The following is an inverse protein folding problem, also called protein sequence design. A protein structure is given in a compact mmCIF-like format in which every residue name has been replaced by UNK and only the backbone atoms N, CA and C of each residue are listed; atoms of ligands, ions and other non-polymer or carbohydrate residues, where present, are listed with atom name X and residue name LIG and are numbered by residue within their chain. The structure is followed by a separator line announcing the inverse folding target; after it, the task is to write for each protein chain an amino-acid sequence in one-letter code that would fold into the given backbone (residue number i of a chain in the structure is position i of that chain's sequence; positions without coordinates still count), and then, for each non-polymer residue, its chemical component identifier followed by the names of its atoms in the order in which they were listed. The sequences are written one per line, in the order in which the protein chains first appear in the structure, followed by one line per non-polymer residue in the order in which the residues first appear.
data_IF_851500626602
#
_entry.id   IF_851500626602
#
_cell.length_a   1.000
_cell.length_b   1.000
_cell.length_c   1.000
_cell.angle_alpha   90.00
_cell.angle_beta   90.00
_cell.angle_gamma   90.00
#
_symmetry.space_group_name_H-M   'P 1'
#
loop_
_entity.id
_entity.type
_entity.pdbx_description
1 polymer ?
#
# COMPACT_ATOMS: atom_id res chain seq x y z
N UNK A 1 -24.88 4.31 -32.79
CA UNK A 1 -23.93 3.64 -31.66
C UNK A 1 -24.59 2.31 -31.64
N UNK A 2 -25.93 1.94 -31.18
CA UNK A 2 -26.76 0.92 -30.39
C UNK A 2 -26.50 -0.30 -31.68
N UNK A 3 -26.76 0.26 -32.78
CA UNK A 3 -26.33 -0.64 -34.08
C UNK A 3 -25.03 -1.49 -34.26
N UNK A 4 -24.14 -0.68 -33.52
CA UNK A 4 -22.35 -1.04 -33.75
C UNK A 4 -21.96 -1.45 -32.50
N UNK A 5 -22.44 -1.25 -31.27
CA UNK A 5 -22.25 -1.80 -30.19
C UNK A 5 -22.89 -3.27 -29.45
N UNK A 6 -24.19 -3.15 -30.25
CA UNK A 6 -25.21 -4.23 -29.39
C UNK A 6 -26.06 -3.73 -27.89
N UNK A 7 -25.70 -2.65 -27.54
CA UNK A 7 -25.74 -2.42 -26.22
C UNK A 7 -27.23 -2.00 -25.93
N UNK A 8 -28.13 -2.37 -26.93
CA UNK A 8 -29.36 -2.29 -27.09
C UNK A 8 -30.22 -0.15 -26.92
N UNK A 9 -30.99 0.11 -26.65
CA UNK A 9 -31.69 1.39 -27.14
C UNK A 9 -30.87 2.34 -26.06
N UNK A 10 -30.40 3.66 -26.46
CA UNK A 10 -29.74 4.61 -26.18
C UNK A 10 -31.18 5.77 -25.70
N UNK A 11 -31.21 6.17 -24.63
CA UNK A 11 -31.94 7.44 -24.71
C UNK A 11 -30.65 8.71 -24.87
N UNK A 12 -31.77 9.93 -25.24
CA UNK A 12 -31.32 11.20 -25.36
C UNK A 12 -30.39 12.30 -23.91
N UNK A 13 -30.36 11.16 -22.85
CA UNK A 13 -29.22 12.23 -21.71
C UNK A 13 -28.02 12.17 -22.29
N UNK A 14 -27.81 12.77 -22.25
CA UNK A 14 -26.04 13.25 -22.31
C UNK A 14 -25.29 13.59 -20.64
N UNK A 15 -24.50 12.53 -20.74
CA UNK A 15 -23.76 12.32 -20.01
C UNK A 15 -22.60 12.36 -20.33
N UNK A 16 -21.38 13.75 -19.64
CA UNK A 16 -20.22 14.13 -20.52
C UNK A 16 -19.48 14.88 -19.10
N UNK A 17 -18.18 14.95 -18.98
CA UNK A 17 -17.11 15.42 -18.65
C UNK A 17 -15.47 15.53 -19.49
N UNK A 18 -15.40 17.13 -18.87
CA UNK A 18 -13.64 17.10 -19.96
C UNK A 18 -12.89 17.22 -18.57
N UNK A 19 -11.55 16.20 -18.92
CA UNK A 19 -10.15 16.37 -17.95
C UNK A 19 -9.49 16.49 -18.30
N UNK A 20 -8.71 16.94 -17.69
CA UNK A 20 -6.79 17.02 -18.33
C UNK A 20 -5.77 15.92 -17.20
N UNK A 21 -4.97 15.58 -18.12
CA UNK A 21 -4.55 14.85 -17.71
C UNK A 21 -3.20 15.03 -17.60
N UNK A 22 -2.56 15.39 -16.47
CA UNK A 22 -1.02 15.74 -15.86
C UNK A 22 -0.58 15.08 -15.49
N UNK A 23 0.87 14.93 -15.58
CA UNK A 23 1.86 14.33 -14.72
C UNK A 23 1.75 14.26 -12.88
N UNK A 24 1.26 13.57 -12.58
CA UNK A 24 0.24 13.86 -10.96
C UNK A 24 -0.67 12.47 -10.44
N UNK A 25 -1.55 12.34 -11.04
CA UNK A 25 -2.58 11.44 -10.11
C UNK A 25 -2.83 9.95 -11.10
N UNK A 26 -3.83 9.49 -10.81
CA UNK A 26 -3.84 8.04 -11.49
C UNK A 26 -5.25 7.34 -11.80
N UNK A 27 -6.24 6.98 -12.54
CA UNK A 27 -7.58 6.05 -12.84
C UNK A 27 -7.05 5.16 -12.46
N UNK A 28 -7.53 4.35 -11.18
CA UNK A 28 -7.27 2.68 -11.29
C UNK A 28 -8.31 1.92 -12.02
N UNK A 29 -8.11 0.52 -12.35
CA UNK A 29 -8.58 -0.19 -12.63
C UNK A 29 -10.23 -0.32 -12.05
N UNK A 30 -11.44 0.03 -13.19
CA UNK A 30 -13.07 0.01 -12.53
C UNK A 30 -13.74 -0.28 -14.46
N UNK A 31 -14.70 -0.94 -13.77
CA UNK A 31 -15.71 -1.26 -14.94
C UNK A 31 -16.88 -0.52 -15.55
N UNK A 32 -16.94 0.71 -15.10
CA UNK A 32 -17.74 2.02 -15.32
C UNK A 32 -19.52 1.86 -15.49
N UNK A 33 -19.39 0.58 -14.27
CA UNK A 33 -21.00 0.29 -13.84
C UNK A 33 -21.91 1.02 -13.03
N UNK A 34 -22.62 2.34 -13.82
CA UNK A 34 -23.08 3.14 -13.12
C UNK A 34 -24.19 3.75 -13.16
N UNK A 35 -25.14 3.07 -12.86
CA UNK A 35 -26.65 3.38 -12.76
C UNK A 35 -27.48 2.64 -13.70
N UNK A 36 -27.34 3.82 -14.93
CA UNK A 36 -27.90 3.48 -16.68
C UNK A 36 -26.93 3.73 -17.41
N UNK A 37 -25.48 3.60 -17.63
CA UNK A 37 -24.35 3.54 -18.29
C UNK A 37 -24.26 2.80 -19.09
N UNK A 38 -24.61 2.52 -20.61
CA UNK A 38 -24.43 1.22 -21.53
C UNK A 38 -23.80 1.20 -22.64
N UNK A 39 -23.09 2.56 -22.57
CA UNK A 39 -21.34 2.77 -23.57
C UNK A 39 -20.58 3.33 -22.70
N UNK A 40 -19.81 3.43 -22.61
CA UNK A 40 -18.41 4.01 -22.28
C UNK A 40 -17.41 4.65 -23.63
N UNK A 41 -17.43 6.45 -23.40
CA UNK A 41 -16.72 6.74 -24.81
C UNK A 41 -15.53 7.46 -23.93
N UNK A 42 -14.61 7.85 -24.90
CA UNK A 42 -13.33 8.82 -24.48
C UNK A 42 -13.02 9.53 -25.86
N UNK A 43 -12.75 10.72 -26.08
CA UNK A 43 -12.53 11.59 -27.03
C UNK A 43 -11.04 12.47 -26.93
N UNK A 44 -9.84 11.98 -27.59
CA UNK A 44 -8.71 11.78 -27.11
C UNK A 44 -8.38 13.29 -27.76
N UNK A 45 -8.32 14.31 -27.33
CA UNK A 45 -7.85 15.90 -27.73
C UNK A 45 -6.12 16.26 -26.92
N UNK A 46 -5.08 15.32 -27.43
CA UNK A 46 -3.87 15.75 -27.09
C UNK A 46 -3.56 16.52 -28.30
N UNK A 47 -2.06 17.31 -28.24
CA UNK A 47 -1.96 18.14 -29.17
C UNK A 47 -1.53 17.54 -30.72
N UNK A 48 -1.96 17.51 -31.57
CA UNK A 48 -2.19 17.49 -33.45
C UNK A 48 -0.60 17.70 -33.40
N UNK A 49 0.29 18.70 -32.98
CA UNK A 49 1.54 18.45 -33.06
C UNK A 49 2.42 17.97 -32.79
N UNK A 50 1.83 17.09 -31.37
CA UNK A 50 3.07 16.26 -30.67
C UNK A 50 2.61 15.07 -30.38
N UNK A 51 3.49 13.81 -31.06
CA UNK A 51 2.77 12.62 -31.39
C UNK A 51 2.98 11.97 -30.23
N UNK A 52 1.70 11.27 -29.05
CA UNK A 52 1.87 11.34 -28.28
C UNK A 52 2.28 9.18 -28.03
N UNK A 53 3.12 9.02 -26.89
CA UNK A 53 3.95 7.60 -27.30
C UNK A 53 3.38 7.11 -25.99
N UNK A 54 3.99 5.68 -26.09
CA UNK A 54 3.89 4.32 -24.57
C UNK A 54 4.88 4.83 -23.44
N UNK A 55 5.81 6.17 -24.11
CA UNK A 55 6.70 6.93 -22.90
C UNK A 55 6.21 7.94 -22.20
N UNK A 56 4.99 8.49 -22.57
CA UNK A 56 4.01 10.02 -21.99
C UNK A 56 3.08 9.08 -20.85
N UNK A 57 2.74 7.88 -21.24
CA UNK A 57 1.50 6.96 -20.14
C UNK A 57 0.53 7.70 -20.77
N UNK A 58 -0.43 7.86 -19.73
CA UNK A 58 -2.39 7.99 -20.39
C UNK A 58 -2.55 7.14 -21.05
N UNK A 59 -2.04 5.89 -21.63
CA UNK A 59 -2.86 4.99 -21.99
C UNK A 59 -4.03 4.59 -21.76
N UNK A 60 -5.50 3.97 -22.37
CA UNK A 60 -6.43 2.93 -21.88
C UNK A 60 -5.90 1.77 -21.54
N UNK A 61 -5.99 1.35 -20.68
CA UNK A 61 -5.93 -0.13 -20.83
C UNK A 61 -6.67 -0.97 -20.60
N UNK A 62 -6.77 -2.02 -20.89
CA UNK A 62 -8.13 -3.00 -21.17
C UNK A 62 -7.38 -4.28 -20.50
N UNK A 63 -8.23 -4.95 -19.25
CA UNK A 63 -7.98 -5.92 -18.48
C UNK A 63 -8.83 -7.37 -19.01
N UNK A 64 -8.21 -8.10 -19.61
CA UNK A 64 -9.10 -9.66 -19.52
C UNK A 64 -9.93 -10.36 -18.19
N UNK A 65 -10.96 -10.75 -18.62
CA UNK A 65 -11.41 -11.71 -17.37
C UNK A 65 -10.82 -12.86 -16.73
N UNK A 66 -10.16 -12.51 -15.19
CA UNK A 66 -9.99 -14.52 -14.79
C UNK A 66 -10.89 -15.48 -14.61
N UNK A 67 -11.56 -14.71 -14.18
CA UNK A 67 -13.07 -15.37 -13.47
C UNK A 67 -14.17 -14.55 -13.59
N UNK A 68 -15.31 -14.87 -13.73
CA UNK A 68 -16.69 -14.30 -13.55
C UNK A 68 -16.78 -12.96 -12.55
N UNK A 69 -16.56 -11.80 -12.89
CA UNK A 69 -16.38 -10.63 -12.12
C UNK A 69 -15.32 -10.26 -11.47
N UNK A 70 -14.21 -10.71 -11.93
CA UNK A 70 -12.95 -10.58 -11.35
C UNK A 70 -12.17 -10.51 -12.91
N UNK A 71 -11.08 -9.44 -12.91
CA UNK A 71 -9.69 -9.32 -13.88
C UNK A 71 -8.63 -9.79 -13.57
N UNK A 72 -8.12 -10.02 -14.63
CA UNK A 72 -6.56 -10.43 -14.06
C UNK A 72 -5.59 -9.01 -13.83
N UNK A 73 -4.49 -9.30 -13.21
CA UNK A 73 -3.71 -8.54 -12.63
C UNK A 73 -3.02 -7.37 -13.81
N UNK A 74 -3.07 -8.22 -15.27
CA UNK A 74 -2.11 -7.58 -16.08
C UNK A 74 -2.80 -7.12 -17.40
N UNK A 75 -2.90 -6.29 -17.75
CA UNK A 75 -3.65 -5.42 -18.79
C UNK A 75 -3.40 -6.53 -20.26
N UNK A 76 -3.78 -6.98 -21.31
CA UNK A 76 -3.49 -7.41 -22.88
C UNK A 76 -3.83 -6.67 -23.86
N UNK A 77 -4.30 -5.45 -23.69
CA UNK A 77 -4.75 -4.50 -24.64
C UNK A 77 -4.58 -2.89 -24.64
N UNK A 78 -3.96 -2.19 -25.20
CA UNK A 78 -3.94 -0.86 -24.66
C UNK A 78 -4.34 -0.06 -25.86
N UNK A 79 -4.87 1.81 -26.07
CA UNK A 79 -4.87 2.07 -26.36
C UNK A 79 -3.96 3.63 -26.50
N UNK A 80 -3.33 4.40 -26.99
CA UNK A 80 -2.67 5.63 -26.71
C UNK A 80 -3.75 6.83 -27.44
N UNK A 81 -3.71 7.73 -26.08
CA UNK A 81 -4.53 8.69 -26.10
C UNK A 81 -4.29 9.78 -27.71
N UNK A 82 -4.28 9.19 -29.02
CA UNK A 82 -3.72 10.20 -29.71
C UNK A 82 -5.28 11.45 -30.24
N UNK A 83 -4.78 12.49 -30.69
CA UNK A 83 -5.08 13.57 -31.15
C UNK A 83 -6.83 13.21 -32.57
N UNK A 84 -7.75 13.84 -31.67
CA UNK A 84 -8.81 13.14 -32.19
C UNK A 84 -9.56 12.17 -32.70
N UNK A 85 -9.24 11.04 -31.82
CA UNK A 85 -9.33 9.40 -31.70
C UNK A 85 -10.19 9.28 -30.59
N UNK A 86 -11.33 8.30 -31.00
CA UNK A 86 -12.24 7.76 -29.95
C UNK A 86 -11.97 6.49 -29.59
N UNK A 87 -11.73 6.39 -28.68
CA UNK A 87 -12.39 4.78 -27.55
C UNK A 87 -13.60 4.79 -27.26
N UNK A 88 -14.06 3.34 -27.44
CA UNK A 88 -15.70 3.36 -27.29
C UNK A 88 -15.56 1.94 -26.77
N UNK A 89 -16.52 1.13 -25.91
CA UNK A 89 -17.01 -0.08 -25.69
C UNK A 89 -18.37 -0.01 -25.09
N UNK A 90 -18.96 -0.94 -24.89
CA UNK A 90 -20.41 -1.40 -23.97
C UNK A 90 -19.72 -1.60 -22.29
N UNK A 91 -20.71 -1.09 -21.78
CA UNK A 91 -20.58 -1.63 -19.85
C UNK A 91 -21.27 -2.65 -19.72
N UNK A 92 -20.10 -3.89 -19.04
CA UNK A 92 -20.41 -5.04 -19.26
C UNK A 92 -20.30 -5.08 -17.90
N UNK A 93 -20.68 -5.44 -16.71
CA UNK A 93 -21.07 -6.09 -15.31
C UNK A 93 -19.79 -6.88 -14.81
N UNK A 94 -19.09 -6.58 -14.38
CA UNK A 94 -17.67 -7.63 -13.87
C UNK A 94 -17.08 -7.56 -15.11
N UNK A 95 -16.72 -7.12 -16.32
CA UNK A 95 -16.48 -7.66 -17.42
C UNK A 95 -15.90 -6.27 -18.49
N UNK A 96 -16.21 -5.11 -18.04
CA UNK A 96 -15.67 -4.14 -18.72
C UNK A 96 -14.22 -3.43 -18.11
N UNK A 97 -13.56 -3.77 -17.15
CA UNK A 97 -12.04 -3.35 -16.42
C UNK A 97 -11.34 -2.75 -17.20
N UNK A 98 -10.96 -1.78 -16.90
CA UNK A 98 -10.26 -1.16 -17.53
C UNK A 98 -9.77 0.26 -16.58
N UNK A 99 -8.27 0.83 -16.89
CA UNK A 99 -8.10 2.02 -15.87
C UNK A 99 -7.08 3.15 -17.23
N UNK A 100 -6.97 4.09 -16.76
CA UNK A 100 -5.85 4.88 -17.38
C UNK A 100 -4.81 5.12 -16.76
N UNK A 101 -3.84 4.22 -17.41
CA UNK A 101 -2.30 4.12 -17.28
C UNK A 101 -1.98 5.76 -16.71
N UNK A 102 -1.05 5.57 -15.25
CA UNK A 102 -1.12 6.98 -14.91
C UNK A 102 -0.35 7.61 -15.63
N UNK A 103 -0.78 8.99 -15.62
CA UNK A 103 -1.21 10.00 -14.06
C UNK A 103 -2.82 10.42 -14.10
N UNK A 104 -4.25 9.82 -14.00
CA UNK A 104 -5.38 10.77 -13.51
C UNK A 104 -6.96 9.60 -13.68
N UNK A 105 -7.54 9.77 -12.64
CA UNK A 105 -8.19 10.78 -11.58
C UNK A 105 -8.74 10.26 -10.33
N UNK A 106 -10.02 9.63 -10.30
CA UNK A 106 -10.59 9.36 -8.64
C UNK A 106 -11.91 8.85 -8.23
N UNK A 107 -12.33 7.97 -7.89
CA UNK A 107 -13.71 7.63 -7.36
C UNK A 107 -13.77 5.62 -6.91
N UNK A 108 -14.33 5.07 -6.28
CA UNK A 108 -14.70 3.66 -6.20
C UNK A 108 -16.30 3.38 -6.11
N UNK A 109 -17.41 2.93 -6.86
CA UNK A 109 -18.12 2.61 -6.51
C UNK A 109 -18.64 1.25 -6.27
N UNK A 110 -20.02 1.21 -5.65
CA UNK A 110 -20.20 -0.10 -4.28
C UNK A 110 -19.94 -1.60 -5.68
N UNK A 111 -19.14 -2.60 -4.66
CA UNK A 111 -18.74 -3.76 -4.96
C UNK A 111 -19.67 -4.85 -5.20
N UNK A 112 -20.02 -5.36 -6.26
CA UNK A 112 -21.07 -6.43 -6.81
C UNK A 112 -20.74 -7.62 -6.19
N UNK A 113 -21.90 -8.45 -5.89
CA UNK A 113 -21.54 -9.40 -4.75
C UNK A 113 -20.54 -10.57 -4.87
N UNK A 114 -20.12 -10.62 -6.16
CA UNK A 114 -18.64 -11.51 -6.30
C UNK A 114 -18.11 -10.41 -6.28
N UNK A 115 -17.79 -9.33 -6.32
CA UNK A 115 -15.98 -8.05 -5.55
C UNK A 115 -17.09 -8.20 -4.07
N UNK A 116 -17.55 -8.63 -3.24
CA UNK A 116 -17.67 -9.05 -1.84
C UNK A 116 -16.87 -9.95 -2.02
N UNK A 117 -17.68 -11.02 -2.16
CA UNK A 117 -16.92 -12.57 -1.82
C UNK A 117 -15.14 -12.92 -2.17
N UNK A 118 -14.72 -11.93 -3.53
CA UNK A 118 -13.49 -11.86 -3.52
C UNK A 118 -12.51 -10.84 -2.62
N UNK A 119 -13.33 -9.73 -1.79
CA UNK A 119 -13.05 -8.86 -1.01
C UNK A 119 -12.90 -9.72 0.61
N UNK A 120 -13.52 -10.72 0.63
CA UNK A 120 -13.47 -11.47 2.06
C UNK A 120 -12.60 -12.68 1.98
N UNK A 121 -12.40 -13.27 0.69
CA UNK A 121 -11.28 -14.07 0.33
C UNK A 121 -10.41 -13.56 -0.04
N UNK A 122 -9.66 -12.59 0.26
CA UNK A 122 -7.94 -11.64 0.05
C UNK A 122 -8.04 -11.87 1.31
N UNK A 123 -9.03 -11.05 2.38
CA UNK A 123 -8.56 -11.17 3.63
C UNK A 123 -8.54 -12.46 4.45
N UNK A 124 -6.96 -12.58 5.58
CA UNK A 124 -6.51 -13.54 6.44
C UNK A 124 -7.28 -13.45 7.95
N UNK A 125 -7.82 -14.55 8.16
CA UNK A 125 -8.07 -14.88 9.42
C UNK A 125 -7.14 -14.06 10.14
N UNK A 126 -7.42 -13.62 11.75
CA UNK A 126 -6.56 -13.65 12.49
C UNK A 126 -5.97 -14.58 13.54
N UNK A 127 -4.58 -14.91 13.86
CA UNK A 127 -4.59 -15.82 14.52
C UNK A 127 -4.83 -15.51 15.92
N UNK A 128 -5.19 -16.16 17.30
CA UNK A 128 -4.97 -15.24 18.47
C UNK A 128 -3.67 -15.31 18.90
N UNK A 129 -3.88 -14.10 20.05
CA UNK A 129 -2.60 -13.99 21.03
C UNK A 129 -3.22 -13.39 22.21
N UNK A 130 -2.18 -13.87 23.02
CA UNK A 130 -2.12 -13.70 24.22
C UNK A 130 -1.26 -12.21 24.35
N UNK A 131 -1.97 -11.59 25.77
CA UNK A 131 -0.95 -10.67 26.22
C UNK A 131 -1.04 -10.91 27.91
N UNK A 132 0.51 -10.58 27.99
CA UNK A 132 0.90 -10.69 29.52
C UNK A 132 0.71 -9.61 30.21
N UNK A 133 -0.09 -10.11 31.51
CA UNK A 133 -0.41 -8.37 32.72
C UNK A 133 0.33 -7.90 33.31
N UNK A 134 1.91 -7.79 33.04
CA UNK A 134 2.89 -7.50 33.62
C UNK A 134 3.34 -5.89 32.72
N UNK A 135 3.50 -4.88 33.66
CA UNK A 135 3.12 -3.45 33.52
C UNK A 135 4.79 -3.14 32.98
N UNK A 136 5.80 -4.18 32.92
CA UNK A 136 7.21 -3.76 32.72
C UNK A 136 7.92 -5.23 31.30
N UNK A 137 8.56 -4.77 30.82
CA UNK A 137 9.53 -5.81 29.85
C UNK A 137 10.27 -6.67 30.72
N UNK A 138 10.84 -7.96 31.01
CA UNK A 138 11.38 -8.42 31.53
C UNK A 138 12.57 -9.03 31.21
N UNK A 139 13.95 -8.86 31.64
CA UNK A 139 15.01 -9.21 30.95
C UNK A 139 15.00 -9.97 29.78
N UNK A 140 14.17 -11.26 29.28
CA UNK A 140 13.94 -12.43 28.44
C UNK A 140 13.59 -11.39 27.23
N UNK A 141 12.87 -10.50 27.58
CA UNK A 141 11.93 -10.22 26.51
C UNK A 141 12.66 -8.87 25.65
N UNK A 142 13.62 -8.37 26.63
CA UNK A 142 14.45 -7.01 26.62
C UNK A 142 15.61 -7.64 25.55
N UNK A 143 16.20 -8.94 25.57
CA UNK A 143 17.23 -9.46 25.16
C UNK A 143 16.40 -10.02 24.03
N UNK A 144 15.21 -10.44 23.76
CA UNK A 144 14.49 -10.65 22.51
C UNK A 144 14.17 -9.62 21.57
N UNK A 145 14.08 -8.30 21.91
CA UNK A 145 13.58 -7.72 21.40
C UNK A 145 15.18 -6.40 21.13
N UNK A 146 16.40 -6.15 21.84
CA UNK A 146 17.31 -5.56 21.75
C UNK A 146 17.87 -6.05 20.10
N UNK A 147 17.83 -7.08 19.66
CA UNK A 147 18.52 -7.30 18.37
C UNK A 147 17.70 -6.42 16.95
N UNK A 148 16.58 -6.12 17.43
CA UNK A 148 16.01 -5.27 16.51
C UNK A 148 15.14 -3.78 16.81
N UNK A 149 14.74 -3.76 17.89
CA UNK A 149 14.47 -2.44 18.20
C UNK A 149 15.65 -1.40 18.49
N UNK A 150 15.42 -0.74 18.36
CA UNK A 150 16.10 0.77 18.60
C UNK A 150 16.19 1.11 20.43
N UNK A 151 17.48 0.59 21.36
CA UNK A 151 17.15 0.82 22.80
C UNK A 151 16.33 1.87 22.79
N UNK A 152 16.26 3.04 22.44
CA UNK A 152 15.50 4.45 23.03
C UNK A 152 13.78 3.63 23.45
N UNK A 153 13.12 3.43 22.44
CA UNK A 153 12.14 2.37 22.24
C UNK A 153 12.06 1.68 23.96
N UNK A 154 12.95 1.04 24.06
CA UNK A 154 12.92 -0.05 25.56
C UNK A 154 13.34 0.07 26.50
N UNK A 155 13.24 1.90 26.47
CA UNK A 155 13.21 2.24 28.34
C UNK A 155 12.13 2.82 28.40
N UNK A 156 11.20 2.69 29.86
CA UNK A 156 10.46 2.44 30.58
C UNK A 156 9.52 4.19 30.09
N UNK A 157 10.41 5.11 30.61
CA UNK A 157 9.93 6.62 30.17
C UNK A 157 9.62 7.01 29.09
N UNK A 158 9.93 5.95 28.03
CA UNK A 158 9.55 6.62 26.31
C UNK A 158 9.15 5.72 26.29
N UNK A 159 8.44 4.50 26.71
CA UNK A 159 7.08 3.70 26.88
C UNK A 159 5.82 4.29 27.21
N UNK A 160 6.32 5.08 28.21
CA UNK A 160 5.06 6.04 29.04
C UNK A 160 4.68 7.16 28.06
N UNK A 161 5.53 8.08 27.93
CA UNK A 161 5.83 8.82 26.68
C UNK A 161 4.94 8.70 25.24
N UNK A 162 5.23 7.53 24.57
CA UNK A 162 4.57 6.90 23.80
C UNK A 162 2.98 6.79 24.32
N UNK A 163 2.34 5.94 24.82
CA UNK A 163 1.47 5.61 25.59
C UNK A 163 0.54 6.90 25.82
N UNK A 164 1.22 8.02 26.55
CA UNK A 164 0.58 9.46 26.80
C UNK A 164 -0.03 9.58 25.21
N UNK A 165 1.20 9.74 24.25
CA UNK A 165 0.70 10.69 23.53
C UNK A 165 -0.13 9.81 22.26
N UNK A 166 -0.11 8.65 22.46
CA UNK A 166 -0.82 7.70 21.11
C UNK A 166 -2.56 8.01 22.10
N UNK A 167 -2.48 7.68 23.60
CA UNK A 167 -4.00 8.03 23.61
C UNK A 167 -4.29 9.36 23.60
N UNK A 168 -3.93 10.08 23.12
CA UNK A 168 -4.24 11.20 22.91
C UNK A 168 -4.93 11.41 21.75
N UNK A 169 -4.34 11.10 20.49
CA UNK A 169 -4.44 11.39 19.40
C UNK A 169 -4.87 9.70 18.79
N UNK A 170 -5.07 8.83 19.41
CA UNK A 170 -5.39 7.01 18.29
C UNK A 170 -4.02 6.79 17.25
N UNK A 171 -2.91 7.81 17.07
CA UNK A 171 -2.00 7.31 16.21
C UNK A 171 -0.75 8.12 16.91
N UNK A 172 0.49 6.99 16.52
CA UNK A 172 1.56 8.05 16.35
C UNK A 172 2.76 7.23 15.39
N UNK A 173 3.79 7.95 14.80
CA UNK A 173 4.89 7.67 14.17
C UNK A 173 6.54 7.68 14.66
N UNK A 174 6.56 5.73 15.01
CA UNK A 174 8.29 5.82 15.65
C UNK A 174 9.44 5.90 14.52
N UNK A 175 9.67 7.04 14.66
CA UNK A 175 11.04 6.77 13.48
C UNK A 175 12.12 6.01 13.87
N UNK A 176 13.24 5.68 12.89
CA UNK A 176 14.37 4.88 13.17
C UNK A 176 14.19 3.90 13.86
N UNK A 177 12.96 3.03 13.95
CA UNK A 177 12.25 1.96 14.93
C UNK A 177 12.90 0.96 14.93
N UNK A 178 13.63 0.49 14.23
CA UNK A 178 15.11 -1.32 13.93
C UNK A 178 16.00 -0.16 14.17
N UNK A 179 16.83 -1.52 15.19
CA UNK A 179 18.23 -0.72 14.95
C UNK A 179 18.82 -0.56 13.63
N UNK A 180 19.71 0.50 13.58
CA UNK A 180 20.68 0.86 11.92
C UNK A 180 20.87 -0.15 11.13
N UNK A 181 21.61 -1.28 12.20
CA UNK A 181 22.23 -2.66 11.20
C UNK A 181 21.04 -3.29 10.09
N UNK A 182 19.68 -3.29 11.07
CA UNK A 182 18.07 -4.23 10.17
C UNK A 182 18.15 -2.45 9.23
N UNK A 183 18.18 -1.66 9.27
CA UNK A 183 17.29 -0.78 8.55
C UNK A 183 18.20 -0.97 7.19
N UNK A 184 19.91 -0.34 7.76
CA UNK A 184 20.85 -0.49 6.32
C UNK A 184 20.64 -2.09 5.59
N UNK A 185 20.50 -3.02 6.18
CA UNK A 185 20.13 -4.21 5.70
C UNK A 185 19.16 -4.12 4.42
N UNK A 186 18.42 -3.73 4.99
CA UNK A 186 17.08 -3.70 4.28
C UNK A 186 16.92 -2.50 3.08
N UNK A 187 17.59 -2.01 3.61
CA UNK A 187 17.29 -0.23 2.54
C UNK A 187 18.64 -0.72 1.31
N UNK A 188 19.50 -1.97 1.89
CA UNK A 188 20.49 -1.79 0.81
C UNK A 188 19.77 -3.25 -0.17
N UNK A 189 18.98 -4.19 0.44
CA UNK A 189 18.09 -5.04 -0.37
C UNK A 189 17.12 -4.61 -0.95
N UNK A 190 16.59 -3.89 -0.96
CA UNK A 190 14.94 -3.22 -1.11
C UNK A 190 15.74 -2.17 -2.83
N UNK A 191 16.39 -1.54 -2.29
CA UNK A 191 16.70 -0.75 -3.57
C UNK A 191 18.03 -1.36 -4.69
N UNK A 192 18.35 -2.43 -4.50
CA UNK A 192 19.12 -3.43 -5.12
C UNK A 192 18.02 -4.30 -6.07
N UNK A 193 16.62 -4.45 -5.34
CA UNK A 193 15.44 -5.20 -5.83
C UNK A 193 14.90 -4.22 -6.73
N UNK A 194 14.82 -2.91 -6.58
CA UNK A 194 13.97 -2.09 -7.24
C UNK A 194 15.33 -1.59 -8.48
N UNK A 195 16.13 -1.76 -8.43
CA UNK A 195 17.49 -1.32 -9.55
C UNK A 195 17.67 -2.74 -10.81
N UNK A 196 16.88 -3.93 -9.92
CA UNK A 196 17.32 -5.08 -10.62
C UNK A 196 15.72 -5.16 -12.01
N UNK A 197 14.87 -5.17 -10.88
CA UNK A 197 13.41 -5.19 -11.64
C UNK A 197 13.41 -3.90 -12.25
N UNK A 198 14.06 -2.41 -12.76
CA UNK A 198 14.15 -1.39 -13.07
C UNK A 198 12.73 -0.32 -12.53
N UNK A 199 12.64 -0.44 -11.42
CA UNK A 199 11.12 0.27 -11.02
C UNK A 199 11.86 1.97 -10.82
N UNK A 200 10.28 2.77 -10.41
CA UNK A 200 10.61 4.25 -10.28
C UNK A 200 11.71 5.13 -10.67
N UNK A 201 11.98 6.22 -10.04
CA UNK A 201 13.00 7.18 -11.03
C UNK A 201 12.19 7.60 -12.08
N UNK A 202 10.39 7.40 -12.28
CA UNK A 202 9.72 8.25 -13.56
C UNK A 202 9.27 7.16 -14.74
N UNK A 203 10.18 6.11 -14.64
CA UNK A 203 10.12 5.11 -15.43
C UNK A 203 8.60 4.06 -15.25
N UNK A 204 8.21 4.03 -16.42
CA UNK A 204 7.03 2.61 -16.66
C UNK A 204 7.48 1.62 -16.58
N UNK A 205 6.97 0.95 -15.47
CA UNK A 205 7.33 -0.44 -14.88
C UNK A 205 6.80 -1.80 -16.09
N UNK A 206 7.48 -2.86 -15.97
CA UNK A 206 6.99 -3.90 -16.63
C UNK A 206 5.69 -4.51 -15.40
N UNK A 207 4.16 -4.38 -15.92
CA UNK A 207 3.39 -5.15 -14.94
C UNK A 207 4.03 -6.65 -13.77
N UNK A 208 4.64 -7.51 -14.60
CA UNK A 208 5.15 -8.97 -13.84
C UNK A 208 6.54 -8.26 -13.14
N UNK A 209 7.20 -6.94 -13.35
CA UNK A 209 8.47 -6.90 -12.59
C UNK A 209 8.22 -7.00 -10.53
N UNK A 210 9.21 -7.88 -10.29
CA UNK A 210 9.23 -8.01 -8.83
C UNK A 210 8.88 -9.32 -8.92
N UNK A 211 8.16 -9.75 -9.35
CA UNK A 211 7.43 -11.49 -8.89
C UNK A 211 7.90 -12.45 -9.93
N UNK A 212 7.89 -13.54 -9.82
CA UNK A 212 7.94 -14.59 -11.05
C UNK A 212 6.62 -15.59 -11.10
N UNK A 213 6.72 -16.58 -12.17
CA UNK A 213 5.71 -17.64 -11.61
C UNK A 213 6.16 -19.15 -11.85
N UNK A 214 7.53 -18.84 -11.95
CA UNK A 214 8.39 -19.78 -11.20
C UNK A 214 8.65 -19.51 -9.72
N UNK A 215 8.79 -20.34 -8.82
CA UNK A 215 8.99 -20.18 -7.24
C UNK A 215 10.21 -19.30 -7.07
N UNK A 216 10.94 -18.86 -7.44
CA UNK A 216 12.37 -18.48 -8.01
C UNK A 216 12.47 -17.25 -6.82
N UNK A 217 11.63 -16.31 -6.68
CA UNK A 217 11.55 -15.19 -5.76
C UNK A 217 10.69 -15.13 -5.07
N UNK A 218 9.66 -16.07 -4.55
CA UNK A 218 8.73 -15.89 -3.61
C UNK A 218 7.44 -14.71 -3.37
N UNK A 219 8.01 -13.37 -4.37
CA UNK A 219 6.61 -12.52 -4.40
C UNK A 219 5.73 -13.09 -5.35
N UNK A 220 4.47 -12.84 -4.90
CA UNK A 220 3.15 -13.23 -5.17
C UNK A 220 2.29 -11.82 -5.39
N UNK A 221 1.95 -11.88 -6.72
CA UNK A 221 1.00 -10.45 -6.61
C UNK A 221 -0.29 -10.72 -6.42
N UNK A 222 -0.84 -9.35 -5.59
CA UNK A 222 -2.48 -9.60 -4.91
C UNK A 222 -3.43 -8.89 -5.98
N UNK A 223 -4.56 -9.53 -5.07
CA UNK A 223 -5.75 -8.76 -6.02
C UNK A 223 -6.38 -8.16 -5.13
N UNK A 224 -8.28 -8.38 -5.24
CA UNK A 224 -8.53 -8.16 -7.00
C UNK A 224 -8.49 -6.79 -7.18
N UNK A 225 -8.27 -6.45 -8.68
CA UNK A 225 -7.83 -5.25 -9.02
C UNK A 225 -8.91 -3.70 -8.51
N UNK A 226 -9.96 -4.08 -8.72
CA UNK A 226 -10.83 -3.03 -7.71
C UNK A 226 -11.19 -3.02 -6.31
N UNK A 227 -10.00 -3.53 -5.76
CA UNK A 227 -9.96 -3.46 -4.10
C UNK A 227 -8.46 -3.33 -4.36
N UNK A 228 -7.12 -3.71 -4.67
CA UNK A 228 -5.76 -3.63 -4.29
C UNK A 228 -5.21 -4.19 -5.53
N UNK A 229 -3.62 -3.69 -5.72
CA UNK A 229 -2.69 -4.35 -6.37
C UNK A 229 -1.35 -4.06 -5.21
N UNK A 230 -0.81 -5.01 -5.21
CA UNK A 230 0.65 -5.07 -4.78
C UNK A 230 1.23 -6.54 -4.58
N UNK A 231 2.72 -6.45 -4.54
CA UNK A 231 3.21 -8.00 -4.21
C UNK A 231 3.51 -8.47 -2.81
N UNK A 232 2.78 -9.41 -2.29
CA UNK A 232 3.33 -10.26 -0.89
C UNK A 232 4.30 -11.13 -1.20
N UNK A 233 5.15 -11.52 -0.10
CA UNK A 233 5.93 -12.69 -0.28
C UNK A 233 5.85 -13.43 0.73
N UNK A 234 5.54 -14.55 -0.10
CA UNK A 234 5.06 -16.44 0.48
C UNK A 234 6.36 -16.63 1.03
N UNK A 235 7.23 -16.63 0.50
CA UNK A 235 8.55 -17.26 1.23
C UNK A 235 8.69 -17.30 2.43
N UNK A 236 9.74 -18.47 2.89
CA UNK A 236 10.56 -18.36 4.62
C UNK A 236 11.22 -17.35 4.74
N UNK A 237 11.59 -16.96 6.32
CA UNK A 237 12.76 -16.37 6.57
C UNK A 237 13.93 -17.01 6.50
N UNK A 238 14.62 -16.24 6.67
CA UNK A 238 16.63 -16.69 6.97
C UNK A 238 16.29 -17.59 8.08
N UNK A 239 17.32 -19.19 7.68
CA UNK A 239 17.61 -19.56 8.80
C UNK A 239 18.45 -19.15 9.97
N UNK A 240 18.28 -19.48 11.56
CA UNK A 240 18.50 -19.12 12.50
C UNK A 240 20.56 -18.74 12.02
N UNK A 241 20.89 -19.92 11.42
CA UNK A 241 23.00 -19.50 11.02
C UNK A 241 22.71 -18.54 9.64
N UNK A 242 21.87 -18.11 9.23
CA UNK A 242 21.98 -17.28 8.21
C UNK A 242 22.08 -15.81 9.08
N UNK A 243 20.86 -15.65 9.80
CA UNK A 243 20.75 -14.55 10.85
C UNK A 243 21.84 -14.23 11.60
N UNK A 244 22.57 -14.99 12.28
CA UNK A 244 23.71 -15.35 12.92
C UNK A 244 24.74 -14.83 12.25
N UNK A 245 24.78 -14.89 10.97
CA UNK A 245 26.17 -14.29 9.55
C UNK A 245 25.55 -12.78 9.19
N UNK A 246 24.23 -12.80 9.41
CA UNK A 246 23.70 -11.09 8.93
C UNK A 246 24.40 -10.43 10.48
N UNK A 247 23.68 -10.59 11.73
CA UNK A 247 24.16 -10.01 12.16
C UNK A 247 25.89 -9.71 12.77
N UNK A 248 26.52 -10.41 12.84
CA UNK A 248 27.71 -10.52 13.16
C UNK A 248 28.47 -9.59 11.83
N UNK A 249 27.96 -9.53 10.28
CA UNK A 249 28.75 -8.97 9.44
C UNK A 249 28.66 -7.44 9.57
N UNK A 250 26.98 -7.48 10.43
CA UNK A 250 26.49 -6.00 10.88
C UNK A 250 27.11 -5.36 11.93
N UNK A 251 28.15 -6.18 12.67
CA UNK A 251 28.32 -5.53 13.71
C UNK A 251 29.99 -5.26 13.68
N UNK A 252 30.69 -5.95 12.31
CA UNK A 252 32.28 -5.80 11.89
C UNK A 252 31.74 -3.96 11.23
N UNK A 253 30.95 -3.87 10.80
CA UNK A 253 30.21 -2.54 10.28
C UNK A 253 30.94 -1.10 10.75
N UNK A 254 31.69 -1.28 11.67
CA UNK A 254 32.22 0.22 12.50
C UNK A 254 32.79 1.50 11.96
N UNK A 255 33.26 0.91 11.14
CA UNK A 255 34.22 1.64 9.71
C UNK A 255 33.84 2.11 8.36
N UNK A 256 32.73 2.80 8.27
CA UNK A 256 31.93 2.60 7.09
C UNK A 256 32.41 4.16 6.98
N UNK A 257 34.08 4.28 6.23
CA UNK A 257 34.78 4.82 5.54
C UNK A 257 36.21 4.63 5.17
N UNK A 258 35.93 3.71 4.81
CA UNK A 258 37.82 3.06 4.05
C UNK A 258 37.43 1.55 3.14
N UNK A 259 36.42 2.11 2.29
CA UNK A 259 36.18 1.09 1.25
C UNK A 259 37.28 0.21 0.36
N UNK A 260 37.86 -0.55 0.96
CA UNK A 260 39.12 -1.11 0.20
C UNK A 260 38.48 -2.35 -1.07
N UNK A 261 39.21 -1.26 -2.42
CA UNK A 261 38.71 -2.00 -3.68
C UNK A 261 39.13 -3.13 -3.82
N UNK A 262 38.13 -4.09 -4.18
CA UNK A 262 39.16 -5.89 -4.32
C UNK A 262 38.12 -6.73 -3.53
N UNK A 263 36.88 -6.67 -2.38
CA UNK A 263 36.38 -7.58 -2.52
C UNK A 263 35.16 -7.32 -3.62
N UNK A 264 34.90 -8.76 -4.05
CA UNK A 264 33.18 -8.86 -4.44
C UNK A 264 32.23 -8.77 -3.34
N UNK A 265 31.56 -7.88 -3.64
CA UNK A 265 30.41 -7.50 -2.30
C UNK A 265 29.58 -8.64 -2.63
N UNK A 266 29.12 -9.16 -0.84
CA UNK A 266 27.98 -9.67 -0.86
C UNK A 266 26.86 -9.75 -1.49
N UNK A 267 26.49 -11.02 -2.05
CA UNK A 267 25.26 -10.76 -2.51
C UNK A 267 24.06 -10.00 -1.73
N UNK A 268 23.78 -9.15 -2.18
CA UNK A 268 22.44 -8.41 -1.48
C UNK A 268 21.39 -9.59 -1.02
N UNK A 269 21.14 -9.36 0.66
CA UNK A 269 20.18 -10.48 1.03
C UNK A 269 18.80 -9.89 0.15
N UNK A 270 18.01 -10.94 0.32
CA UNK A 270 16.37 -10.86 -0.27
C UNK A 270 15.97 -10.17 0.51
N UNK A 271 15.34 -9.06 0.22
CA UNK A 271 14.26 -7.83 0.83
C UNK A 271 13.45 -8.84 1.59
N UNK A 272 12.30 -9.22 0.98
CA UNK A 272 11.40 -10.58 1.58
C UNK A 272 12.13 -11.51 2.43
N UNK A 273 12.78 -11.59 2.47
CA UNK A 273 13.69 -12.91 3.59
C UNK A 273 13.56 -11.77 4.68
N UNK A 274 14.94 -10.75 4.43
CA UNK A 274 15.00 -10.06 5.82
C UNK A 274 13.61 -9.38 6.26
N UNK A 275 12.19 -9.03 5.61
CA UNK A 275 10.96 -8.64 5.96
C UNK A 275 10.49 -9.46 6.79
N UNK A 276 10.50 -11.15 6.36
CA UNK A 276 9.67 -12.05 6.50
C UNK A 276 10.51 -11.91 7.91
N UNK A 277 11.78 -11.90 8.49
CA UNK A 277 12.44 -12.16 9.25
C UNK A 277 12.01 -10.86 10.51
N UNK A 278 11.42 -10.05 10.45
CA UNK A 278 11.28 -8.94 11.22
C UNK A 278 9.56 -9.32 11.15
N UNK A 279 8.83 -9.58 10.44
CA UNK A 279 7.43 -10.37 10.45
C UNK A 279 7.48 -11.34 11.79
N UNK A 280 8.23 -12.38 11.31
CA UNK A 280 8.07 -13.56 12.28
C UNK A 280 8.62 -13.70 13.30
N UNK A 281 9.99 -13.08 13.56
CA UNK A 281 10.79 -12.90 14.79
C UNK A 281 10.53 -11.71 15.39
N UNK A 282 10.42 -10.61 15.05
CA UNK A 282 9.98 -9.67 15.90
C UNK A 282 8.16 -8.96 15.95
N UNK A 283 7.62 -8.92 15.29
CA UNK A 283 6.30 -8.44 15.29
C UNK A 283 5.13 -9.43 15.39
N UNK A 284 5.38 -11.18 15.30
CA UNK A 284 4.64 -11.62 15.71
C UNK A 284 5.37 -12.31 16.93
N UNK A 285 6.12 -11.93 17.51
CA UNK A 285 6.65 -12.11 18.99
C UNK A 285 5.98 -11.94 20.41
N UNK A 286 5.35 -12.76 21.04
CA UNK A 286 5.22 -11.77 22.32
C UNK A 286 5.44 -11.09 23.49
N UNK A 287 6.48 -10.84 23.02
CA UNK A 287 7.75 -9.84 23.70
C UNK A 287 7.33 -8.60 22.91
N UNK A 288 7.24 -8.77 21.46
CA UNK A 288 6.63 -7.56 20.86
C UNK A 288 5.26 -7.00 20.89
N UNK A 289 4.77 -7.97 21.33
CA UNK A 289 2.76 -8.11 21.77
C UNK A 289 2.80 -7.28 22.87
N UNK A 290 3.81 -7.42 24.31
CA UNK A 290 3.68 -6.83 25.29
C UNK A 290 4.28 -5.86 25.09
N UNK A 291 4.90 -5.61 24.39
CA UNK A 291 6.10 -3.61 24.03
C UNK A 291 4.81 -3.38 23.60
N UNK A 292 4.27 -3.52 22.66
CA UNK A 292 3.15 -2.84 22.01
C UNK A 292 1.78 -2.46 22.79
N UNK A 293 1.69 -3.54 23.82
CA UNK A 293 0.23 -3.04 24.70
C UNK A 293 1.07 -2.08 25.63
N UNK A 294 2.05 -2.37 26.37
CA UNK A 294 2.78 -0.94 26.73
C UNK A 294 3.06 0.13 26.30
N UNK A 295 3.25 0.27 25.01
CA UNK A 295 3.33 1.58 24.12
C UNK A 295 2.00 2.12 23.82
N UNK A 296 0.72 1.26 23.65
CA UNK A 296 -0.32 1.75 23.50
C UNK A 296 -1.17 1.98 24.43
N UNK A 297 -0.90 1.27 25.46
CA UNK A 297 -2.39 1.25 26.80
C UNK A 297 -3.27 -0.42 26.50
N UNK A 298 -3.54 -0.41 24.94
CA UNK A 298 -4.55 -1.60 24.58
C UNK A 298 -3.91 -2.65 24.91
N UNK A 299 -4.66 -3.77 24.77
CA UNK A 299 -4.37 -5.34 24.87
C UNK A 299 -4.52 -6.29 23.81
N UNK A 300 -4.23 -6.72 22.61
CA UNK A 300 -4.44 -7.28 21.84
C UNK A 300 -5.16 -8.51 22.11
N UNK A 301 -5.56 -9.09 20.88
CA UNK A 301 -6.81 -10.41 21.12
C UNK A 301 -6.50 -10.91 20.14
N UNK A 302 -6.08 -10.91 19.18
CA UNK A 302 -5.46 -11.48 17.60
C UNK A 302 -4.52 -10.51 16.80
N UNK A 303 -3.72 -11.09 15.68
CA UNK A 303 -3.07 -10.72 14.89
C UNK A 303 -3.35 -11.56 13.53
N UNK A 304 -3.17 -10.48 12.68
CA UNK A 304 -2.46 -11.06 11.09
C UNK A 304 -1.59 -10.00 10.67
N UNK A 305 -0.45 -10.68 9.99
CA UNK A 305 0.63 -9.62 9.38
C UNK A 305 1.14 -10.26 8.07
N UNK A 306 1.68 -9.82 7.18
CA UNK A 306 2.06 -9.92 6.28
C UNK A 306 3.44 -8.51 5.48
N UNK A 307 3.93 -9.38 4.64
CA UNK A 307 5.20 -8.55 4.13
C UNK A 307 4.77 -7.96 2.27
N UNK A 308 4.68 -6.83 2.28
CA UNK A 308 4.08 -6.20 1.29
C UNK A 308 5.64 -5.06 0.61
N UNK A 309 5.08 -5.41 -0.87
CA UNK A 309 5.84 -4.23 -1.70
C UNK A 309 4.80 -3.82 -2.50
N UNK A 310 4.83 -2.52 -2.67
CA UNK A 310 3.85 -1.53 -3.80
C UNK A 310 5.11 -1.04 -4.62
N UNK A 311 5.11 -1.33 -5.83
CA UNK A 311 5.56 -0.97 -7.18
C UNK A 311 5.55 0.57 -7.68
N UNK A 312 6.71 1.14 -7.60
CA UNK A 312 5.83 2.85 -8.43
C UNK A 312 5.52 2.35 -10.12
N UNK A 313 4.15 3.55 -9.80
CA UNK A 313 3.62 3.02 -11.80
C UNK A 313 2.67 2.15 -11.54
N UNK A 314 2.60 1.16 -10.46
CA UNK A 314 1.57 0.05 -10.39
C UNK A 314 0.80 0.12 -9.18
N UNK A 315 1.21 0.14 -8.09
CA UNK A 315 0.37 -0.90 -6.53
C UNK A 315 -0.25 0.08 -5.71
N UNK A 316 -1.33 -0.27 -5.12
CA UNK A 316 -2.34 0.52 -4.30
C UNK A 316 -3.10 -0.10 -3.49
N UNK A 317 -3.63 -0.01 -2.52
CA UNK A 317 -4.64 -0.32 -2.13
C UNK A 317 -6.05 0.82 -2.05
N UNK A 318 -7.51 0.50 -2.23
CA UNK A 318 -8.52 1.28 -1.69
C UNK A 318 -9.16 0.98 -0.56
N UNK A 319 -9.36 2.14 -0.35
CA UNK A 319 -10.83 2.58 0.87
C UNK A 319 -11.69 1.39 0.63
N UNK A 320 -12.33 0.54 1.20
CA UNK A 320 -13.50 0.03 0.86
C UNK A 320 -14.07 -0.60 2.35
N UNK A 321 -15.64 -0.91 2.41
CA UNK A 321 -15.78 -1.37 3.90
C UNK A 321 -15.53 -2.39 4.12
N UNK A 322 -15.71 -2.74 5.66
CA UNK A 322 -15.57 -4.10 6.22
C UNK A 322 -16.68 -4.67 5.86
N UNK A 323 -16.58 -6.28 5.43
CA UNK A 323 -17.70 -7.16 4.57
C UNK A 323 -18.40 -7.33 5.74
N UNK A 324 -18.11 -7.40 6.98
CA UNK A 324 -18.80 -8.18 8.67
C UNK A 324 -19.95 -6.99 9.03
N UNK A 325 -20.97 -7.09 9.27
CA UNK A 325 -21.85 -5.82 10.10
C UNK A 325 -21.84 -5.47 11.34
N UNK A 326 -20.44 -6.23 12.09
CA UNK A 326 -19.51 -5.85 13.17
C UNK A 326 -18.11 -5.92 12.94
N UNK A 327 -17.57 -5.07 12.28
CA UNK A 327 -16.05 -5.43 12.08
C UNK A 327 -14.97 -5.19 13.87
N UNK A 328 -14.06 -5.69 13.97
CA UNK A 328 -13.22 -5.39 15.00
C UNK A 328 -12.68 -4.35 15.36
N UNK A 329 -12.22 -3.63 16.19
CA UNK A 329 -11.77 -2.34 16.61
C UNK A 329 -10.26 -2.76 16.19
N UNK A 330 -9.28 -2.26 15.16
CA UNK A 330 -8.25 -2.56 15.04
C UNK A 330 -7.03 -1.56 15.11
N UNK A 331 -6.07 -1.96 15.80
CA UNK A 331 -4.33 -1.59 15.64
C UNK A 331 -4.14 -2.02 14.67
N UNK A 332 -3.75 -0.99 13.86
CA UNK A 332 -2.54 -0.88 12.93
C UNK A 332 -1.21 -1.05 13.63
N UNK A 333 -0.25 -2.03 12.84
CA UNK A 333 1.13 -1.48 13.34
C UNK A 333 1.86 -1.94 12.02
N UNK A 334 2.49 -0.37 11.14
CA UNK A 334 2.79 -0.80 9.82
C UNK A 334 4.46 -0.03 9.96
N UNK A 335 5.24 -1.06 9.65
CA UNK A 335 6.53 -1.04 9.69
C UNK A 335 7.21 -0.51 8.32
N UNK A 336 7.67 0.39 8.01
CA UNK A 336 7.68 1.25 6.76
C UNK A 336 9.04 0.97 6.32
N UNK A 337 9.43 0.69 4.84
CA UNK A 337 10.97 1.18 4.33
C UNK A 337 10.66 1.45 2.66
N UNK A 338 11.31 2.72 2.46
CA UNK A 338 11.01 3.17 0.76
C UNK A 338 12.50 4.38 1.13
N UNK A 339 12.45 4.56 -0.06
CA UNK A 339 13.43 5.63 -0.92
C UNK A 339 13.08 7.24 -0.25
N UNK A 340 13.08 7.40 0.74
CA UNK A 340 12.54 8.85 1.22
C UNK A 340 13.70 10.08 1.48
N UNK A 341 15.03 9.62 0.59
CA UNK A 341 15.71 10.89 0.40
C UNK A 341 15.42 11.94 -0.16
N UNK A 342 15.52 13.08 0.05
CA UNK A 342 14.86 14.45 -0.47
C UNK A 342 15.99 14.23 -2.24
N UNK A 343 15.49 15.35 -3.21
CA UNK A 343 15.71 15.14 -4.50
C UNK A 343 16.51 16.60 -4.18
N UNK A 344 17.83 16.88 -4.19
CA UNK A 344 18.94 18.49 -4.59
C UNK A 344 17.43 19.29 -5.84
N UNK A 345 16.49 20.38 -4.84
CA UNK A 345 15.91 20.92 -6.45
C UNK A 345 14.29 21.00 -6.47
N UNK A 346 14.20 20.00 -5.70
CA UNK A 346 12.63 19.47 -5.66
C UNK A 346 11.92 20.27 -4.38
N UNK A 347 10.88 20.94 -4.36
CA UNK A 347 10.03 22.00 -3.64
C UNK A 347 9.41 20.87 -2.74
N UNK A 348 8.66 19.79 -2.86
CA UNK A 348 8.13 18.79 -2.72
C UNK A 348 8.94 18.00 -1.66
N UNK A 349 8.17 17.03 -0.27
CA UNK A 349 8.91 16.29 0.49
C UNK A 349 8.18 15.17 -0.17
N UNK A 350 9.27 14.05 -0.54
CA UNK A 350 9.54 12.25 -1.11
C UNK A 350 7.62 11.64 -0.47
N UNK A 351 7.27 11.08 -0.92
CA UNK A 351 6.15 10.18 -0.96
C UNK A 351 4.82 11.16 -0.17
N UNK A 352 4.82 12.78 0.12
CA UNK A 352 3.82 13.51 -0.01
C UNK A 352 2.45 13.00 -0.62
N UNK A 353 2.52 12.85 -1.59
CA UNK A 353 1.32 12.97 -2.81
C UNK A 353 0.87 11.82 -3.05
N UNK A 354 1.99 10.22 -2.59
CA UNK A 354 2.20 8.95 -3.42
C UNK A 354 2.34 8.03 -2.19
N UNK A 355 2.02 6.98 -1.89
CA UNK A 355 2.26 5.54 -1.14
C UNK A 355 1.52 5.72 0.15
N UNK A 356 1.35 7.12 0.61
CA UNK A 356 1.00 7.03 1.99
C UNK A 356 -0.52 6.62 2.40
N UNK A 357 -0.41 5.95 3.62
CA UNK A 357 -1.56 5.55 4.07
C UNK A 357 -2.32 6.49 4.78
N UNK A 358 -3.58 6.46 4.26
CA UNK A 358 -4.87 7.55 5.08
C UNK A 358 -5.93 6.74 5.36
N UNK A 359 -6.15 7.25 6.37
CA UNK A 359 -7.11 6.48 7.66
C UNK A 359 -8.25 7.66 7.68
N UNK A 360 -9.88 7.50 7.34
CA UNK A 360 -10.78 8.21 7.59
C UNK A 360 -11.86 7.43 7.79
N UNK A 361 -12.81 8.10 8.21
CA UNK A 361 -14.10 7.31 8.61
C UNK A 361 -15.03 7.31 7.04
N UNK A 362 -15.94 6.53 7.17
CA UNK A 362 -16.78 6.21 5.73
C UNK A 362 -17.60 7.05 6.22
N UNK A 363 -18.58 7.79 5.43
CA UNK A 363 -19.89 8.38 5.49
C UNK A 363 -20.37 7.98 4.30
N UNK A 364 -21.82 7.49 4.03
CA UNK A 364 -22.71 7.19 3.52
C UNK A 364 -23.47 8.43 2.77
N UNK A 365 -23.31 8.18 1.60
CA UNK A 365 -23.33 9.06 0.19
C UNK A 365 -24.66 8.39 -0.54
N UNK A 366 -25.69 7.49 -0.29
CA UNK A 366 -26.36 6.94 -0.70
C UNK A 366 -26.42 5.93 -2.25
N UNK A 367 -24.94 6.35 -2.83
CA UNK A 367 -24.27 5.62 -3.97
C UNK A 367 -23.35 4.39 -3.31
N UNK A 368 -22.59 4.54 -2.27
CA UNK A 368 -21.78 3.84 -0.88
C UNK A 368 -21.73 4.36 0.16
N UNK A 369 -20.75 3.88 0.46
CA UNK A 369 -19.98 4.47 1.95
C UNK A 369 -18.76 5.22 0.91
N UNK A 370 -18.43 6.21 0.61
CA UNK A 370 -17.59 6.96 0.41
C UNK A 370 -16.51 7.50 1.11
N UNK A 371 -14.95 7.65 0.70
CA UNK A 371 -14.09 8.14 1.56
C UNK A 371 -14.80 9.94 1.40
N UNK A 372 -14.74 10.25 2.92
CA UNK A 372 -15.32 11.58 3.54
C UNK A 372 -14.72 12.81 2.40
N UNK A 373 -15.04 13.62 1.77
CA UNK A 373 -14.52 14.54 0.82
C UNK A 373 -13.41 15.51 0.92
N UNK A 374 -12.73 15.32 1.83
CA UNK A 374 -11.25 15.86 2.16
C UNK A 374 -10.34 16.38 1.56
N UNK A 375 -10.81 15.85 0.05
CA UNK A 375 -9.69 15.98 -1.35
C UNK A 375 -10.52 16.96 -2.18
N UNK A 376 -11.76 17.48 -1.89
CA UNK A 376 -12.03 18.79 -2.63
C UNK A 376 -12.09 19.99 -1.75
N UNK A 377 -11.04 21.36 -1.93
CA UNK A 377 -10.68 22.00 -1.18
C UNK A 377 -11.94 23.39 -1.62
N UNK A 378 -13.38 22.95 -1.63
CA UNK A 378 -14.31 23.89 -1.57
C UNK A 378 -15.91 23.23 -0.68
N UNK A 379 -16.07 24.36 0.01
CA UNK A 379 -16.89 24.74 0.81
C UNK A 379 -17.54 23.39 1.66
N UNK A 380 -17.00 22.54 2.86
CA UNK A 380 -17.23 22.19 4.38
C UNK A 380 -17.41 23.40 5.03
N UNK A 381 -18.36 24.05 5.57
CA UNK A 381 -19.05 24.74 6.60
C UNK A 381 -19.47 24.67 8.11
N UNK A 382 -18.94 23.02 8.12
CA UNK A 382 -19.76 22.28 9.21
C UNK A 382 -18.30 22.78 10.31
N UNK A 383 -18.50 22.57 11.68
CA UNK A 383 -17.80 22.63 12.67
C UNK A 383 -17.22 21.70 12.89
N UNK A 384 -16.77 20.93 12.51
CA UNK A 384 -16.51 19.30 13.02
C UNK A 384 -15.22 18.97 12.54
N UNK A 385 -13.87 20.11 12.78
CA UNK A 385 -12.60 19.77 12.79
C UNK A 385 -12.41 18.30 13.41
N UNK A 386 -13.20 17.52 13.84
CA UNK A 386 -12.51 15.95 13.95
C UNK A 386 -12.85 15.15 12.83
N UNK A 387 -13.10 15.33 11.79
CA UNK A 387 -13.33 14.39 10.73
C UNK A 387 -12.31 14.31 9.65
N UNK A 388 -10.99 15.25 9.69
CA UNK A 388 -9.97 15.22 8.71
C UNK A 388 -9.14 13.72 8.72
N UNK A 389 -9.37 13.26 7.72
CA UNK A 389 -8.49 12.06 7.68
C UNK A 389 -6.84 12.20 8.41
N UNK A 390 -6.27 11.24 8.41
CA UNK A 390 -5.15 10.75 8.99
C UNK A 390 -4.25 10.19 8.12
N UNK A 391 -3.64 11.25 7.34
CA UNK A 391 -2.54 10.89 6.59
C UNK A 391 -0.95 10.36 6.92
N UNK A 392 -0.97 9.01 6.88
CA UNK A 392 0.82 8.56 7.41
C UNK A 392 1.58 8.44 6.40
N UNK A 393 2.28 9.47 5.94
CA UNK A 393 3.32 9.59 5.05
C UNK A 393 4.32 8.25 5.18
N UNK A 394 5.18 7.63 3.61
CA UNK A 394 6.33 6.94 3.59
C UNK A 394 7.18 7.09 4.25
N UNK A 395 7.92 6.59 5.36
CA UNK A 395 9.09 6.86 5.83
C UNK A 395 10.00 5.71 6.52
N UNK A 396 10.92 5.97 6.23
CA UNK A 396 11.85 4.78 5.83
C UNK A 396 12.11 4.01 7.03
N UNK A 397 12.68 2.68 7.91
CA UNK A 397 12.31 2.80 9.24
C UNK A 397 11.15 3.21 10.22
N UNK A 398 10.69 3.97 9.89
CA UNK A 398 9.12 3.83 10.40
C UNK A 398 8.13 2.83 10.90
N UNK A 399 7.60 2.82 12.78
CA UNK A 399 6.36 2.07 13.01
C UNK A 399 5.33 3.28 12.98
N UNK A 400 4.07 3.28 12.58
CA UNK A 400 2.82 3.84 12.46
C UNK A 400 2.17 2.94 13.01
N UNK A 401 1.61 3.46 14.23
CA UNK A 401 0.68 2.50 15.07
C UNK A 401 -0.64 3.69 15.04
N UNK A 402 -1.83 2.91 14.90
CA UNK A 402 -3.03 3.67 14.67
C UNK A 402 -4.39 2.90 14.93
N UNK A 403 -5.36 2.91 16.06
CA UNK A 403 -6.76 2.34 16.25
C UNK A 403 -7.32 3.09 15.24
N UNK A 404 -8.21 2.07 14.63
CA UNK A 404 -9.24 2.83 13.76
C UNK A 404 -10.54 1.79 14.34
N UNK A 405 -11.64 2.91 14.57
CA UNK A 405 -12.76 1.65 14.65
C UNK A 405 -13.58 1.42 13.46
N UNK A 406 -14.71 0.59 14.00
CA UNK A 406 -15.58 -0.07 13.05
C UNK A 406 -15.86 0.59 11.81
N UNK A 407 -16.04 1.89 11.73
CA UNK A 407 -16.56 3.08 10.52
C UNK A 407 -14.88 3.28 10.18
N UNK A 408 -13.94 3.65 10.22
CA UNK A 408 -12.46 3.88 9.74
C UNK A 408 -12.05 3.14 9.01
N UNK A 409 -11.95 3.47 7.26
CA UNK A 409 -11.48 2.79 6.33
C UNK A 409 -9.33 3.17 6.21
N UNK A 410 -9.06 2.17 5.67
CA UNK A 410 -8.24 2.29 5.96
C UNK A 410 -7.35 1.97 4.06
N UNK A 411 -6.32 2.73 3.25
CA UNK A 411 -6.15 2.59 1.88
C UNK A 411 -4.31 2.86 2.50
N UNK A 412 -3.73 2.36 0.95
CA UNK A 412 -2.07 2.80 1.06
C UNK A 412 -2.60 3.60 -0.62
N UNK A 413 -2.07 4.94 -0.43
CA UNK A 413 -2.60 6.06 -2.20
C UNK A 413 -1.53 4.94 -2.98
N UNK A 414 -1.70 5.03 -4.05
CA UNK A 414 -1.03 4.69 -5.47
C UNK A 414 0.46 4.95 -5.52
N UNK A 415 1.12 4.33 -5.54
CA UNK A 415 2.74 4.42 -5.41
C UNK A 415 2.75 5.34 -7.32
N UNK A 416 3.07 6.39 -6.90
CA UNK A 416 3.71 7.14 -8.51
C UNK A 416 5.14 6.81 -8.67
N UNK A 417 4.79 6.78 -10.53
CA UNK A 417 6.10 6.05 -10.90
C UNK A 417 7.44 6.94 -10.75
N UNK A 418 6.81 8.20 -10.46
CA UNK A 418 8.25 9.35 -9.89
C UNK A 418 8.77 8.76 -9.03
N UNK A 419 8.29 7.98 -7.89
CA UNK A 419 9.01 7.66 -6.78
C UNK A 419 10.41 6.94 -7.20
N UNK A 420 11.39 6.90 -6.00
CA UNK A 420 12.41 6.24 -6.95
C UNK A 420 13.01 4.91 -6.28
N UNK A 421 11.64 4.40 -5.55
CA UNK A 421 11.68 3.03 -5.46
C UNK A 421 11.06 2.08 -4.86
N UNK A 422 10.21 0.83 -4.44
CA UNK A 422 9.05 0.57 -4.20
C UNK A 422 8.92 1.30 -2.14
N UNK A 423 7.44 1.64 -2.42
CA UNK A 423 7.23 1.26 -0.65
C UNK A 423 7.49 -0.02 -0.05
N UNK A 424 7.83 -0.56 0.83
CA UNK A 424 8.11 -1.92 1.35
C UNK A 424 7.75 -1.77 2.77
N UNK A 425 6.60 -2.97 3.15
CA UNK A 425 6.48 -2.96 4.53
C UNK A 425 6.17 -4.15 5.47
N UNK A 426 6.27 -4.04 6.53
CA UNK A 426 5.77 -5.37 7.31
C UNK A 426 4.23 -4.61 8.03
N UNK A 427 3.39 -5.11 7.37
CA UNK A 427 1.79 -4.60 7.98
C UNK A 427 1.37 -5.58 8.33
N UNK A 428 0.93 -5.05 9.88
CA UNK A 428 0.02 -5.51 10.92
C UNK A 428 -1.35 -5.14 11.25
N UNK A 429 -2.03 -5.75 11.71
CA UNK A 429 -3.63 -5.87 12.02
C UNK A 429 -3.93 -6.85 13.08
N UNK A 430 -3.71 -5.56 14.69
CA UNK A 430 -3.99 -6.70 15.51
C UNK A 430 -5.55 -6.45 16.19
N UNK A 431 -6.46 -7.13 16.67
CA UNK A 431 -7.73 -7.45 16.91
C UNK A 431 -7.73 -6.68 18.25
N UNK A 432 -8.66 -5.42 18.53
CA UNK A 432 -8.56 -5.54 20.34
C UNK A 432 -10.08 -6.30 20.37
N UNK A 433 -10.61 -5.32 21.73
CA UNK A 433 -11.43 -6.23 22.78
C UNK A 433 -12.58 -5.54 22.08
N UNK A 434 -13.85 -5.86 21.77
CA UNK A 434 -15.15 -5.01 21.66
C UNK A 434 -15.48 -4.26 22.76
N UNK A 435 -15.49 -2.92 23.30
CA UNK A 435 -16.04 -2.22 24.76
C UNK A 435 -16.96 -3.01 25.14
#
# INVERSE_FOLDING_TARGET
MSDITGCGPLNDKVDCAANVYMAGCHLLPHDDVIGTRCISYVIYLSDPDDEWTAADGGALELYPSESPGVPALVPTAFALPTYNSLALFPVAPGISFHSVQDQAPVGVDEATATQLTAIEASQRPFEPVEVESEDQLTEAELAALTPFINAIYLTKDTLEQIQDAFQGTGSIQLQSFLTAQWASAIDTATRAADSADQLGHGKVPAYTAGYSTDDSNHWTPQGPLFLQRYLRYTGAAPAASEVLKLQSSLTDAKDVNTTKAGATPPTPSSPGRLLAHVQTALVQSPAFVKWLSLATGVSPTGSRSEVRRLRPGLDYTLAHQAATSSPPIILDAVLCFCDDVGQEGDDEAPWSASGFECYMRAVADGVGDVAAAAFNGEDSTDEDDDAAPVQIGAQNNTLSLVVRDTSTMKFVKFVSCRERGSRWDVNVEYTLPNP
#
